data_IF_491577157936
#
_entry.id   IF_491577157936
#
_cell.length_a   1.000
_cell.length_b   1.000
_cell.length_c   1.000
_cell.angle_alpha   90.00
_cell.angle_beta   90.00
_cell.angle_gamma   90.00
#
_symmetry.space_group_name_H-M   'P 1'
#
loop_
_entity.id
_entity.type
_entity.pdbx_description
1 polymer ?
#
# COMPACT_ATOMS: atom_id res chain seq x y z
N UNK A 1 -35.84 51.28 -39.20
CA UNK A 1 -36.08 50.73 -37.79
C UNK A 1 -36.33 49.65 -37.56
N UNK A 2 -34.68 49.29 -36.65
CA UNK A 2 -34.27 48.15 -35.65
C UNK A 2 -34.86 47.70 -34.75
N UNK A 3 -35.40 46.18 -35.23
CA UNK A 3 -35.16 45.02 -34.25
C UNK A 3 -35.57 45.02 -32.61
N UNK A 4 -37.03 44.79 -32.34
CA UNK A 4 -37.36 44.39 -31.15
C UNK A 4 -37.23 42.95 -31.36
N UNK A 5 -36.08 42.45 -30.61
CA UNK A 5 -35.81 41.22 -30.00
C UNK A 5 -34.85 41.49 -28.26
N UNK A 6 -34.97 40.50 -27.80
CA UNK A 6 -33.90 40.11 -26.84
C UNK A 6 -34.57 41.11 -25.40
N UNK A 7 -35.20 40.67 -24.45
CA UNK A 7 -35.74 40.82 -23.27
C UNK A 7 -36.19 38.97 -22.55
N UNK A 8 -35.09 39.44 -21.50
CA UNK A 8 -35.01 38.54 -20.50
C UNK A 8 -35.45 37.20 -20.40
N UNK A 9 -34.54 35.90 -20.68
CA UNK A 9 -34.47 34.57 -20.20
C UNK A 9 -33.68 35.46 -18.81
N UNK A 10 -33.96 34.58 -17.97
CA UNK A 10 -32.69 33.93 -16.76
C UNK A 10 -33.42 35.16 -14.97
N UNK A 11 -34.44 34.16 -14.92
CA UNK A 11 -34.97 34.11 -13.73
C UNK A 11 -35.10 32.56 -13.17
N UNK A 12 -34.24 31.45 -13.11
CA UNK A 12 -33.94 30.23 -12.27
C UNK A 12 -33.12 29.53 -12.44
N UNK A 13 -32.36 29.15 -11.46
CA UNK A 13 -31.08 28.20 -11.33
C UNK A 13 -30.29 29.04 -9.87
N UNK A 14 -30.38 29.34 -9.29
CA UNK A 14 -29.65 29.63 -7.85
C UNK A 14 -30.22 29.10 -6.91
N UNK A 15 -30.54 28.25 -6.76
CA UNK A 15 -30.37 27.33 -5.62
C UNK A 15 -30.45 25.57 -5.27
N UNK A 16 -28.78 25.09 -5.80
CA UNK A 16 -28.51 23.75 -5.36
C UNK A 16 -26.96 23.55 -5.76
N UNK A 17 -26.66 24.65 -5.06
CA UNK A 17 -24.66 24.34 -5.14
C UNK A 17 -24.69 24.31 -3.96
N UNK A 18 -25.35 23.44 -2.47
CA UNK A 18 -24.86 24.05 -1.15
C UNK A 18 -24.67 22.81 -0.70
N UNK A 19 -25.10 22.07 -0.92
CA UNK A 19 -25.33 20.51 -0.50
C UNK A 19 -24.81 19.16 -1.07
N UNK A 20 -23.43 19.30 -2.16
CA UNK A 20 -22.93 18.71 -2.64
C UNK A 20 -21.45 18.50 -1.88
N UNK A 21 -20.89 19.64 -1.03
CA UNK A 21 -19.11 19.57 -0.48
C UNK A 21 -19.43 19.22 0.83
N UNK A 22 -20.08 18.71 1.27
CA UNK A 22 -19.94 18.06 2.98
C UNK A 22 -20.40 16.44 3.02
N UNK A 23 -20.26 15.99 1.84
CA UNK A 23 -19.83 14.20 1.74
C UNK A 23 -18.68 13.88 1.03
N UNK A 24 -18.27 14.89 0.41
CA UNK A 24 -17.02 14.49 -0.06
C UNK A 24 -15.92 14.39 0.95
N UNK A 25 -15.99 15.03 1.87
CA UNK A 25 -14.62 14.73 3.65
C UNK A 25 -15.14 13.60 4.06
N UNK A 26 -16.36 13.09 4.02
CA UNK A 26 -16.72 12.08 5.35
C UNK A 26 -16.32 10.36 4.81
N UNK A 27 -16.10 10.53 2.99
CA UNK A 27 -16.28 9.41 2.86
C UNK A 27 -14.56 8.88 2.52
N UNK A 28 -13.32 9.56 2.64
CA UNK A 28 -12.32 9.21 2.69
C UNK A 28 -11.61 8.90 3.63
N UNK A 29 -12.57 9.23 4.81
CA UNK A 29 -11.79 8.81 5.79
C UNK A 29 -11.76 7.22 6.97
N UNK A 30 -12.78 6.35 5.85
CA UNK A 30 -13.11 5.16 6.80
C UNK A 30 -12.84 3.74 6.06
N UNK A 31 -11.96 3.54 5.01
CA UNK A 31 -11.19 3.00 4.19
C UNK A 31 -10.37 2.19 4.60
N UNK A 32 -10.55 1.87 5.91
CA UNK A 32 -9.01 1.30 6.92
C UNK A 32 -9.13 -0.82 6.29
N UNK A 33 -10.03 -1.18 5.53
CA UNK A 33 -10.34 -2.12 4.77
C UNK A 33 -10.00 -2.26 3.22
N UNK A 34 -9.63 -1.19 2.24
CA UNK A 34 -9.43 -1.45 1.02
C UNK A 34 -8.89 -2.69 0.81
N UNK A 35 -9.73 -3.48 0.17
CA UNK A 35 -8.65 -4.52 -0.80
C UNK A 35 -7.61 -4.54 -1.69
N UNK A 36 -6.47 -4.63 -1.38
CA UNK A 36 -5.57 -4.07 -2.32
C UNK A 36 -5.51 -4.74 -3.77
N UNK A 37 -5.47 -3.51 -4.46
CA UNK A 37 -5.42 -3.87 -5.86
C UNK A 37 -3.94 -3.43 -6.41
N UNK A 38 -3.69 -5.42 -7.15
CA UNK A 38 -2.40 -5.46 -7.56
C UNK A 38 -2.12 -4.44 -8.28
N UNK A 39 -2.32 -3.60 -9.34
CA UNK A 39 -1.70 -2.68 -9.91
C UNK A 39 -1.55 -1.42 -9.64
N UNK A 40 -2.51 -1.25 -8.47
CA UNK A 40 -1.98 0.33 -7.53
C UNK A 40 -0.71 -0.22 -6.81
N UNK A 41 -0.71 -1.48 -6.04
CA UNK A 41 0.28 -2.31 -4.96
C UNK A 41 1.86 -1.88 -5.98
N UNK A 42 1.46 -2.37 -7.26
CA UNK A 42 2.59 -2.71 -7.75
C UNK A 42 3.22 -1.09 -8.53
N UNK A 43 2.31 -0.53 -8.83
CA UNK A 43 2.57 1.43 -9.16
C UNK A 43 3.28 1.45 -7.85
N UNK A 44 3.07 1.40 -6.57
CA UNK A 44 3.30 2.15 -5.25
C UNK A 44 5.03 1.59 -5.27
N UNK A 45 4.92 0.35 -4.91
CA UNK A 45 6.28 0.22 -4.50
C UNK A 45 7.07 -0.11 -5.61
N UNK A 46 6.97 0.62 -7.12
CA UNK A 46 8.10 0.45 -7.78
C UNK A 46 8.57 -0.79 -8.31
N UNK A 47 7.80 -2.17 -8.68
CA UNK A 47 8.27 -3.26 -8.62
C UNK A 47 6.73 -4.22 -8.72
N UNK A 48 7.21 -5.01 -9.82
CA UNK A 48 6.08 -6.21 -10.12
C UNK A 48 6.11 -7.36 -8.93
N UNK A 49 4.67 -7.57 -8.53
CA UNK A 49 4.87 -8.42 -7.58
C UNK A 49 5.33 -10.22 -8.54
N UNK A 50 6.17 -11.34 -7.14
CA UNK A 50 6.37 -12.26 -8.07
C UNK A 50 5.09 -12.48 -8.86
N UNK A 51 4.98 -13.60 -9.98
CA UNK A 51 3.47 -13.94 -10.51
C UNK A 51 2.87 -15.41 -10.00
N UNK A 52 4.16 -15.73 -9.26
CA UNK A 52 4.00 -16.88 -8.12
C UNK A 52 3.49 -16.74 -7.00
N UNK A 53 3.15 -15.08 -6.42
CA UNK A 53 2.95 -15.09 -5.49
C UNK A 53 1.42 -15.22 -4.74
N UNK A 54 1.18 -15.63 -3.87
CA UNK A 54 0.02 -16.23 -3.41
C UNK A 54 -0.45 -15.90 -2.10
N UNK A 55 -1.55 -15.87 -1.92
CA UNK A 55 -2.28 -15.44 -0.06
C UNK A 55 -1.65 -13.83 0.02
N UNK A 56 -1.74 -13.01 -1.02
CA UNK A 56 -1.47 -11.30 -1.08
C UNK A 56 -2.71 -10.76 -0.05
N UNK A 57 -2.16 -10.09 0.85
CA UNK A 57 -3.02 -9.38 1.90
C UNK A 57 -2.35 -8.28 1.52
N UNK A 58 -3.19 -6.87 2.09
CA UNK A 58 -2.09 -5.09 1.67
C UNK A 58 -3.31 -4.56 2.58
N UNK A 59 -2.86 -3.30 3.50
CA UNK A 59 -3.51 -2.51 4.14
C UNK A 59 -2.45 -1.11 3.68
N UNK A 60 -4.03 0.13 3.05
CA UNK A 60 -3.25 1.51 3.43
C UNK A 60 -3.52 2.25 4.52
N UNK A 61 -2.56 2.72 4.96
CA UNK A 61 -2.42 3.88 6.01
C UNK A 61 -1.76 4.99 5.41
N UNK A 62 -3.32 5.95 5.05
CA UNK A 62 -2.64 7.37 4.35
C UNK A 62 -3.13 8.44 5.04
N UNK A 63 -2.13 9.07 5.03
CA UNK A 63 -1.51 10.27 6.18
C UNK A 63 -0.77 11.76 5.46
N UNK A 64 0.27 11.71 6.00
CA UNK A 64 0.98 13.11 5.56
C UNK A 64 2.01 12.37 4.63
N UNK A 65 2.03 11.06 5.07
CA UNK A 65 3.48 10.15 4.69
C UNK A 65 2.46 8.76 4.41
N UNK A 66 1.92 8.19 2.71
CA UNK A 66 1.20 7.12 2.66
C UNK A 66 2.47 5.98 3.38
N UNK A 67 1.86 4.69 3.68
CA UNK A 67 2.54 3.39 4.11
C UNK A 67 1.29 2.71 3.16
N UNK A 68 2.23 1.63 2.72
CA UNK A 68 1.39 0.36 2.28
C UNK A 68 2.21 -1.03 2.74
N UNK A 69 1.32 -1.33 3.42
CA UNK A 69 1.41 -2.86 4.31
C UNK A 69 1.21 -3.59 2.93
N UNK A 70 1.86 -5.15 3.12
CA UNK A 70 2.10 -5.88 2.24
C UNK A 70 2.69 -7.07 3.43
N UNK A 71 1.76 -8.30 2.59
CA UNK A 71 1.90 -9.66 3.00
C UNK A 71 1.45 -10.60 1.92
N UNK A 72 2.58 -11.59 1.78
CA UNK A 72 2.67 -12.68 0.49
C UNK A 72 3.38 -13.72 0.70
N UNK A 73 3.27 -14.73 0.33
CA UNK A 73 3.70 -15.89 0.10
C UNK A 73 4.65 -16.42 -1.96
N UNK A 74 5.70 -16.43 -1.52
CA UNK A 74 6.00 -17.20 -2.84
C UNK A 74 7.38 -18.73 -2.55
N UNK A 75 7.76 -18.84 -3.50
CA UNK A 75 8.94 -20.03 -3.39
C UNK A 75 10.16 -19.51 -3.06
N UNK A 76 10.90 -19.63 -2.54
CA UNK A 76 11.92 -19.61 -1.99
C UNK A 76 13.15 -18.87 -3.08
N UNK A 77 12.64 -19.55 -3.99
CA UNK A 77 13.46 -19.21 -5.12
C UNK A 77 13.13 -18.04 -5.71
N UNK A 78 11.98 -17.54 -4.98
CA UNK A 78 11.44 -16.37 -6.10
C UNK A 78 12.11 -15.18 -5.33
N UNK A 79 12.79 -15.22 -4.37
CA UNK A 79 12.80 -14.16 -2.97
C UNK A 79 13.68 -13.04 -3.25
N UNK A 80 15.25 -13.64 -4.09
CA UNK A 80 16.40 -13.12 -4.34
C UNK A 80 16.05 -12.18 -5.46
N UNK A 81 15.52 -12.64 -6.43
CA UNK A 81 14.79 -12.21 -7.62
C UNK A 81 13.87 -10.44 -7.77
N UNK A 82 12.76 -10.64 -6.72
CA UNK A 82 12.17 -9.72 -5.99
C UNK A 82 12.99 -8.68 -5.28
N UNK A 83 13.78 -9.33 -4.25
CA UNK A 83 14.54 -8.17 -3.61
C UNK A 83 15.67 -7.27 -4.33
N UNK A 84 15.91 -8.12 -5.60
CA UNK A 84 16.86 -7.35 -6.05
C UNK A 84 16.32 -6.06 -7.07
N UNK A 85 14.68 -6.71 -7.55
CA UNK A 85 14.15 -5.63 -8.16
C UNK A 85 13.68 -4.23 -7.20
N UNK A 86 13.08 -4.66 -5.69
CA UNK A 86 13.59 -3.51 -5.32
C UNK A 86 14.39 -2.35 -4.54
N UNK A 87 15.25 -3.14 -5.20
CA UNK A 87 16.76 -2.50 -4.77
C UNK A 87 17.11 -2.73 -3.39
N UNK A 88 17.54 -3.66 -2.56
CA UNK A 88 17.38 -4.44 -1.85
C UNK A 88 19.34 -5.20 -1.91
N UNK A 89 20.76 -4.80 -1.22
CA UNK A 89 21.18 -5.50 -0.93
C UNK A 89 21.25 -6.82 -0.47
N UNK A 90 22.10 -8.17 -1.05
CA UNK A 90 21.85 -9.16 -0.59
C UNK A 90 22.91 -9.54 0.46
N UNK A 91 23.42 -10.68 1.20
CA UNK A 91 21.85 -11.53 1.97
C UNK A 91 21.13 -10.48 2.84
N UNK A 92 19.98 -10.67 3.28
CA UNK A 92 19.10 -9.88 4.35
C UNK A 92 20.11 -10.09 5.87
N UNK A 93 19.87 -9.36 6.62
CA UNK A 93 19.89 -10.17 7.97
C UNK A 93 19.79 -10.82 9.11
N UNK A 94 20.37 -12.01 9.23
CA UNK A 94 19.46 -12.96 10.16
C UNK A 94 18.86 -11.80 11.30
N UNK A 95 17.79 -12.80 11.70
CA UNK A 95 17.13 -12.04 12.98
C UNK A 95 16.93 -10.30 13.34
N UNK A 96 16.90 -9.85 11.87
CA UNK A 96 17.09 -8.10 11.87
C UNK A 96 15.37 -7.72 11.82
N UNK A 97 14.87 -6.97 12.56
CA UNK A 97 13.07 -6.29 12.88
C UNK A 97 13.34 -5.38 12.35
N UNK A 98 12.88 -4.47 11.49
CA UNK A 98 13.16 -3.24 11.02
C UNK A 98 11.86 -2.34 11.46
N UNK A 99 10.75 -3.25 12.08
CA UNK A 99 9.23 -2.59 12.82
C UNK A 99 8.58 -3.88 13.45
N UNK A 100 8.44 -3.33 14.61
CA UNK A 100 7.48 -4.26 14.90
C UNK A 100 6.23 -3.91 15.00
N UNK A 101 5.60 -5.36 15.42
CA UNK A 101 3.51 -5.49 15.89
C UNK A 101 3.51 -5.26 16.70
N UNK A 102 2.21 -4.01 16.07
CA UNK A 102 1.78 -3.75 17.45
C UNK A 102 0.73 -4.42 17.87
N UNK A 103 0.24 -5.41 17.12
CA UNK A 103 -0.77 -6.66 17.51
C UNK A 103 -2.58 -6.14 16.85
N UNK A 104 -2.15 -4.26 16.08
CA UNK A 104 -3.28 -3.81 15.71
C UNK A 104 -3.70 -4.26 14.26
N UNK A 105 -3.04 -5.00 13.97
CA UNK A 105 -2.84 -5.30 12.06
C UNK A 105 -4.24 -6.39 12.04
N UNK A 106 -4.47 -6.73 13.24
CA UNK A 106 -5.22 -8.12 12.93
C UNK A 106 -4.36 -9.22 12.35
N UNK A 107 -4.82 -10.47 12.47
CA UNK A 107 -4.28 -11.50 12.70
C UNK A 107 -3.66 -12.21 11.15
N UNK A 108 -3.78 -11.41 10.19
CA UNK A 108 -2.87 -11.08 9.31
C UNK A 108 -1.74 -10.99 9.25
N UNK A 109 -1.29 -10.02 10.04
CA UNK A 109 0.10 -9.23 10.38
C UNK A 109 0.28 -9.92 11.83
N UNK A 110 1.15 -10.97 11.55
CA UNK A 110 1.73 -11.48 13.26
C UNK A 110 3.09 -11.84 12.98
N UNK A 111 3.92 -10.83 13.02
CA UNK A 111 5.33 -10.90 12.73
C UNK A 111 6.23 -11.17 14.15
N UNK A 112 5.32 -10.56 15.48
CA UNK A 112 6.13 -11.08 16.27
C UNK A 112 6.16 -12.81 17.14
N UNK A 113 5.60 -13.49 16.38
CA UNK A 113 5.47 -14.64 16.30
C UNK A 113 6.64 -15.56 15.27
N UNK A 114 7.44 -14.65 14.40
CA UNK A 114 8.23 -15.74 13.35
C UNK A 114 9.84 -15.52 14.94
N UNK A 115 9.82 -17.00 14.20
CA UNK A 115 10.96 -17.70 15.15
C UNK A 115 12.19 -17.99 14.34
N UNK A 116 12.28 -18.03 12.79
CA UNK A 116 13.19 -18.09 11.62
C UNK A 116 13.02 -17.20 10.80
N UNK A 117 13.34 -15.99 10.75
CA UNK A 117 13.04 -14.58 9.45
C UNK A 117 14.81 -14.26 9.48
N UNK A 118 14.58 -13.60 8.16
CA UNK A 118 15.22 -12.32 7.73
C UNK A 118 15.08 -11.08 7.76
N UNK A 119 15.60 -10.14 8.01
CA UNK A 119 15.07 -8.84 7.75
C UNK A 119 16.16 -7.77 6.95
N UNK A 120 15.62 -6.42 6.28
CA UNK A 120 15.90 -5.55 5.74
C UNK A 120 15.57 -4.41 5.74
N UNK A 121 16.22 -3.38 5.62
CA UNK A 121 15.41 -1.44 5.18
C UNK A 121 16.33 -1.51 4.32
N UNK A 122 15.66 -0.62 3.37
CA UNK A 122 16.58 0.86 2.54
C UNK A 122 16.07 1.62 2.21
N UNK A 123 16.47 3.10 2.24
CA UNK A 123 16.23 4.21 2.22
C UNK A 123 16.50 4.37 0.60
N UNK A 124 14.92 4.65 -0.28
CA UNK A 124 15.42 5.30 -1.37
C UNK A 124 15.08 7.11 -1.00
N UNK A 125 15.84 7.82 -2.18
CA UNK A 125 14.96 9.09 -2.56
C UNK A 125 13.43 9.64 -1.97
N UNK A 126 12.73 8.76 -2.54
CA UNK A 126 11.25 8.67 -2.94
C UNK A 126 10.37 7.84 -1.80
N UNK A 127 11.22 6.64 -1.27
CA UNK A 127 10.37 5.89 -0.16
C UNK A 127 11.54 5.08 0.30
N UNK A 128 10.48 4.53 1.59
CA UNK A 128 11.86 3.49 2.17
C UNK A 128 10.88 2.19 2.32
N UNK A 129 11.57 1.21 2.66
CA UNK A 129 11.33 -0.40 2.21
C UNK A 129 11.82 -0.87 3.52
N UNK A 130 10.98 -1.54 4.23
CA UNK A 130 11.05 -2.22 5.53
C UNK A 130 10.75 -3.73 5.29
N UNK A 131 11.51 -4.77 5.49
CA UNK A 131 10.99 -6.24 5.48
C UNK A 131 11.57 -7.02 6.04
N UNK A 132 10.65 -8.30 6.23
CA UNK A 132 10.48 -9.22 7.26
C UNK A 132 10.29 -10.23 6.37
N UNK A 133 11.40 -11.90 5.98
CA UNK A 133 10.90 -12.56 5.22
C UNK A 133 11.20 -13.88 6.33
N UNK A 134 9.77 -14.70 6.61
CA UNK A 134 9.66 -15.62 7.56
C UNK A 134 10.44 -17.00 6.57
N UNK A 135 10.99 -17.77 7.13
CA UNK A 135 12.23 -18.84 6.63
C UNK A 135 11.71 -20.10 6.99
N UNK A 136 10.51 -20.15 8.18
CA UNK A 136 10.70 -21.25 8.64
C UNK A 136 9.63 -22.37 8.34
N UNK A 137 9.57 -22.49 6.48
CA UNK A 137 9.52 -23.24 5.62
C UNK A 137 10.38 -23.28 4.54
N UNK A 138 10.85 -24.72 3.91
CA UNK A 138 11.97 -24.79 3.35
C UNK A 138 12.03 -24.57 1.99
N UNK A 139 10.42 -24.34 1.41
CA UNK A 139 10.48 -24.22 0.27
C UNK A 139 9.36 -22.96 -0.39
N UNK A 140 8.97 -22.76 0.37
CA UNK A 140 8.01 -21.22 0.63
C UNK A 140 8.39 -20.16 1.26
N UNK A 141 8.50 -19.02 1.42
CA UNK A 141 8.81 -17.72 2.13
C UNK A 141 7.85 -16.97 2.10
N UNK A 142 7.49 -16.53 3.51
CA UNK A 142 6.12 -15.05 3.49
C UNK A 142 6.93 -13.66 3.97
N UNK A 143 6.84 -13.44 2.84
CA UNK A 143 7.66 -11.33 2.96
C UNK A 143 6.15 -10.74 3.23
N UNK A 144 7.00 -9.98 4.73
CA UNK A 144 5.87 -8.85 5.22
C UNK A 144 6.66 -7.63 4.43
N UNK A 145 6.24 -6.26 4.30
CA UNK A 145 6.93 -5.21 3.88
C UNK A 145 5.88 -4.46 4.16
N UNK A 146 6.89 -3.31 4.64
CA UNK A 146 6.15 -1.88 5.03
C UNK A 146 7.07 -0.76 4.08
N UNK A 147 6.19 -0.37 2.93
CA UNK A 147 6.49 1.14 2.12
C UNK A 147 6.24 2.37 2.23
N UNK A 148 6.94 2.76 2.83
CA UNK A 148 6.64 4.29 3.09
C UNK A 148 7.02 5.30 2.14
N UNK A 149 5.88 6.49 1.91
CA UNK A 149 6.23 7.75 0.61
C UNK A 149 7.10 8.43 1.53
N UNK A 150 8.15 9.25 0.69
CA UNK A 150 8.41 10.42 1.60
C UNK A 150 8.46 11.71 1.00
#
# INVERSE_FOLDING_TARGET
MLSRRYILFVVLWTLAMASACNESLNGARNDKNRNVDRAEVEAFIGAPLPSSATNVQGEWQLGIDDLLMLKFTMPETDIEPFLRELGFDLPLRNLYRPFFDSGEYGDWWRTDQLTKFQGGAINLPDKTYELIVDTSSPDKVTLYLMVYER
#
